data_IF_314753014656
#
_entry.id   IF_314753014656
#
_cell.length_a   1.000
_cell.length_b   1.000
_cell.length_c   1.000
_cell.angle_alpha   90.00
_cell.angle_beta   90.00
_cell.angle_gamma   90.00
#
_symmetry.space_group_name_H-M   'P 1'
#
loop_
_entity.id
_entity.type
_entity.pdbx_description
1 polymer ?
#
# COMPACT_ATOMS: atom_id res chain seq x y z
N UNK A 1 22.44 -13.02 -17.70
CA UNK A 1 20.94 -12.18 -16.79
C UNK A 1 21.85 -10.30 -16.92
N UNK A 2 22.54 -9.95 -16.86
CA UNK A 2 23.52 -8.97 -16.70
C UNK A 2 23.09 -7.97 -18.90
N UNK A 3 22.98 -8.53 -19.52
CA UNK A 3 22.75 -8.94 -21.00
C UNK A 3 20.72 -8.11 -20.95
N UNK A 4 20.16 -8.81 -20.17
CA UNK A 4 18.71 -8.29 -20.60
C UNK A 4 18.43 -7.13 -19.32
N UNK A 5 19.09 -7.23 -18.26
CA UNK A 5 19.12 -6.01 -17.99
C UNK A 5 19.58 -4.84 -18.31
N UNK A 6 20.39 -4.53 -19.58
CA UNK A 6 20.76 -3.53 -20.20
C UNK A 6 19.87 -3.23 -21.42
N UNK A 7 19.53 -4.16 -21.95
CA UNK A 7 18.01 -3.81 -22.75
C UNK A 7 17.29 -3.53 -22.17
N UNK A 8 16.65 -4.00 -21.01
CA UNK A 8 15.50 -3.24 -20.34
C UNK A 8 15.54 -1.39 -20.38
N UNK A 9 16.89 -1.03 -19.93
CA UNK A 9 17.05 0.45 -19.40
C UNK A 9 17.75 1.41 -20.88
N UNK A 10 17.42 0.65 -22.47
CA UNK A 10 17.26 1.49 -23.23
C UNK A 10 16.21 2.19 -23.74
N UNK A 11 16.36 3.53 -24.00
CA UNK A 11 14.93 4.84 -24.62
C UNK A 11 13.97 4.38 -25.16
N UNK A 12 14.65 3.02 -26.05
CA UNK A 12 14.03 2.91 -27.08
C UNK A 12 13.77 1.23 -27.11
N UNK A 13 13.67 0.56 -25.55
CA UNK A 13 13.88 -0.81 -25.47
C UNK A 13 11.65 -1.20 -25.36
N UNK A 14 11.96 -2.16 -23.60
CA UNK A 14 10.68 -2.47 -23.26
C UNK A 14 9.81 -1.48 -22.46
N UNK A 15 10.28 -0.47 -22.46
CA UNK A 15 9.20 0.59 -21.48
C UNK A 15 9.55 2.04 -22.32
N UNK A 16 8.35 2.82 -22.28
CA UNK A 16 8.24 4.02 -23.55
C UNK A 16 9.16 4.85 -21.77
N UNK A 17 9.02 6.03 -23.10
CA UNK A 17 9.87 7.07 -22.25
C UNK A 17 8.91 7.77 -20.88
N UNK A 18 7.89 7.40 -21.67
CA UNK A 18 6.49 7.94 -20.29
C UNK A 18 6.24 6.89 -18.88
N UNK A 19 6.79 5.77 -19.58
CA UNK A 19 6.60 5.06 -18.35
C UNK A 19 7.45 5.17 -17.43
N UNK A 20 8.96 5.49 -17.81
CA UNK A 20 9.69 5.84 -16.67
C UNK A 20 9.55 6.99 -16.20
N UNK A 21 8.99 8.01 -16.66
CA UNK A 21 8.27 9.53 -15.36
C UNK A 21 7.57 9.05 -15.03
N UNK A 22 6.32 8.00 -15.43
CA UNK A 22 5.35 8.27 -13.96
C UNK A 22 6.12 7.13 -13.34
N UNK A 23 7.07 6.15 -13.57
CA UNK A 23 7.40 4.93 -12.49
C UNK A 23 8.48 6.13 -11.27
N UNK A 24 9.36 6.86 -12.02
CA UNK A 24 9.94 7.73 -11.11
C UNK A 24 9.21 8.97 -10.40
N UNK A 25 7.92 9.17 -10.34
CA UNK A 25 7.06 9.90 -10.16
C UNK A 25 6.54 9.33 -8.75
N UNK A 26 6.42 8.17 -9.32
CA UNK A 26 5.45 6.86 -8.29
C UNK A 26 6.93 6.86 -6.95
N UNK A 27 8.16 6.29 -7.59
CA UNK A 27 9.26 6.08 -6.52
C UNK A 27 9.44 7.46 -5.52
N UNK A 28 9.58 8.54 -6.51
CA UNK A 28 9.79 10.10 -5.48
C UNK A 28 8.75 9.98 -4.91
N UNK A 29 7.41 9.90 -4.79
CA UNK A 29 5.92 10.05 -3.86
C UNK A 29 6.37 8.76 -3.08
N UNK A 30 6.74 7.69 -3.28
CA UNK A 30 6.76 6.84 -2.30
C UNK A 30 7.94 6.75 -0.96
N UNK A 31 9.23 7.93 -1.56
CA UNK A 31 9.55 8.17 -0.57
C UNK A 31 9.28 9.04 0.49
N UNK A 32 8.25 9.55 0.25
CA UNK A 32 7.44 10.62 1.16
C UNK A 32 6.69 9.62 2.24
N UNK A 33 6.24 8.52 2.02
CA UNK A 33 5.60 7.67 2.81
C UNK A 33 6.16 7.49 4.02
N UNK A 34 7.56 7.49 4.21
CA UNK A 34 8.09 7.71 5.21
C UNK A 34 7.19 8.12 6.76
N UNK A 35 6.52 8.97 6.71
CA UNK A 35 5.22 9.39 7.66
C UNK A 35 4.36 8.49 7.69
N UNK A 36 3.76 7.47 6.61
CA UNK A 36 2.91 6.88 6.89
C UNK A 36 3.27 5.80 7.78
N UNK A 37 4.73 5.00 7.31
CA UNK A 37 5.59 4.28 8.14
C UNK A 37 6.01 4.20 9.83
N UNK A 38 6.02 5.50 10.19
CA UNK A 38 6.28 6.22 11.53
C UNK A 38 5.25 6.72 12.26
N UNK A 39 4.34 7.48 11.39
CA UNK A 39 3.18 7.86 12.20
C UNK A 39 2.83 7.24 13.32
N UNK A 40 2.76 5.65 13.56
CA UNK A 40 2.38 4.96 14.77
C UNK A 40 2.83 5.46 15.91
N UNK A 41 4.25 5.32 15.41
CA UNK A 41 5.82 5.56 16.36
C UNK A 41 5.57 7.40 17.14
N UNK A 42 5.72 7.81 15.95
CA UNK A 42 5.40 9.26 16.33
C UNK A 42 4.43 9.60 17.60
N UNK A 43 3.26 9.45 16.97
CA UNK A 43 2.13 9.56 17.83
C UNK A 43 2.35 8.60 19.12
N UNK A 44 2.65 7.98 19.69
CA UNK A 44 2.90 7.23 20.31
C UNK A 44 4.34 7.40 21.93
N UNK A 45 5.66 7.67 20.91
CA UNK A 45 7.01 8.10 21.52
C UNK A 45 6.82 9.40 22.47
N UNK A 46 6.86 10.19 20.83
CA UNK A 46 7.28 11.55 20.64
C UNK A 46 6.10 12.40 21.47
N UNK A 47 4.26 11.81 21.49
CA UNK A 47 3.30 12.82 22.02
C UNK A 47 2.81 12.11 23.14
N UNK A 48 3.37 10.91 23.32
CA UNK A 48 2.54 10.25 24.52
C UNK A 48 1.18 9.49 24.70
N UNK A 49 1.03 9.23 23.46
CA UNK A 49 -0.88 8.98 23.14
C UNK A 49 -0.93 7.69 23.68
N UNK A 50 -1.95 7.21 24.23
CA UNK A 50 -2.59 6.09 24.23
C UNK A 50 -2.60 5.26 23.16
N UNK A 51 -2.39 4.07 22.94
CA UNK A 51 -2.15 3.15 21.68
C UNK A 51 -3.50 3.30 21.03
N UNK A 52 -4.71 3.24 21.91
CA UNK A 52 -6.07 3.19 21.48
C UNK A 52 -6.22 4.70 20.57
N UNK A 53 -5.40 5.79 21.10
CA UNK A 53 -5.56 6.97 20.25
C UNK A 53 -5.29 6.94 19.20
N UNK A 54 -3.98 6.57 18.78
CA UNK A 54 -3.06 6.31 17.77
C UNK A 54 -3.97 5.09 16.59
N UNK A 55 -4.51 4.19 17.13
CA UNK A 55 -5.37 3.66 16.65
C UNK A 55 -6.74 4.53 15.83
N UNK A 56 -7.11 5.34 16.64
CA UNK A 56 -8.30 6.22 15.91
C UNK A 56 -8.16 7.10 15.09
N UNK A 57 -6.45 7.49 15.21
CA UNK A 57 -5.83 8.82 14.65
C UNK A 57 -5.52 7.76 12.73
N UNK A 58 -4.89 6.82 13.11
CA UNK A 58 -4.33 6.43 11.91
C UNK A 58 -5.86 5.47 11.22
N UNK A 59 -7.11 5.94 11.61
CA UNK A 59 -8.38 5.17 11.08
C UNK A 59 -8.91 5.91 10.41
N UNK A 60 -8.54 7.71 10.91
CA UNK A 60 -8.99 8.73 10.46
C UNK A 60 -8.17 8.88 8.85
N UNK A 61 -6.79 8.10 8.78
CA UNK A 61 -6.31 8.36 7.50
C UNK A 61 -6.69 7.35 6.51
N UNK A 62 -6.83 5.91 7.14
CA UNK A 62 -7.87 5.06 6.35
C UNK A 62 -8.95 5.63 5.89
N UNK A 63 -9.81 6.53 6.40
CA UNK A 63 -11.53 6.98 6.39
C UNK A 63 -10.91 7.85 5.14
N UNK A 64 -9.76 8.45 5.10
CA UNK A 64 -9.38 9.48 4.20
C UNK A 64 -8.78 8.85 2.81
N UNK A 65 -8.71 7.72 3.01
CA UNK A 65 -8.10 7.02 2.14
C UNK A 65 -9.59 6.59 1.06
N UNK A 66 -10.34 5.88 1.71
CA UNK A 66 -11.54 5.50 1.27
C UNK A 66 -12.30 6.55 0.15
N UNK A 67 -12.39 7.81 1.09
CA UNK A 67 -13.10 9.26 0.67
C UNK A 67 -12.21 9.21 -0.92
N UNK A 68 -11.20 10.03 -0.44
CA UNK A 68 -9.51 10.42 -1.49
C UNK A 68 -9.81 9.15 -2.87
N UNK A 69 -9.99 8.26 -2.85
CA UNK A 69 -10.03 7.18 -3.54
C UNK A 69 -11.42 7.62 -4.91
N UNK A 70 -12.53 7.42 -3.98
CA UNK A 70 -14.04 7.85 -4.46
C UNK A 70 -14.00 9.45 -5.45
N UNK A 71 -13.25 10.17 -4.53
CA UNK A 71 -13.33 11.83 -4.92
C UNK A 71 -12.12 11.88 -5.98
N UNK A 72 -11.17 11.24 -5.99
CA UNK A 72 -9.72 11.28 -7.00
C UNK A 72 -10.86 10.86 -8.75
N UNK A 73 -10.93 9.65 -8.67
CA UNK A 73 -12.17 9.12 -9.47
C UNK A 73 -12.72 10.50 -9.79
N UNK A 74 -13.78 10.74 -9.09
CA UNK A 74 -14.87 11.70 -10.01
C UNK A 74 -14.67 12.54 -10.27
N UNK A 75 -13.75 13.49 -9.85
CA UNK A 75 -12.99 14.52 -9.76
C UNK A 75 -11.94 14.74 -11.58
N UNK A 76 -11.57 13.81 -11.49
CA UNK A 76 -10.71 13.31 -12.96
C UNK A 76 -11.36 13.27 -14.13
N UNK A 77 -12.85 12.71 -13.90
CA UNK A 77 -13.47 13.05 -14.99
C UNK A 77 -14.18 14.63 -15.21
N UNK A 78 -13.74 15.38 -14.38
CA UNK A 78 -14.40 16.89 -14.39
C UNK A 78 -12.92 17.57 -14.71
N UNK A 79 -12.19 17.46 -14.11
CA UNK A 79 -10.85 18.53 -13.91
C UNK A 79 -9.77 17.53 -14.88
N UNK A 80 -9.02 18.08 -15.69
CA UNK A 80 -7.67 17.54 -16.14
C UNK A 80 -6.91 16.96 -15.28
N UNK A 81 -6.68 15.73 -15.27
CA UNK A 81 -5.74 14.43 -14.36
C UNK A 81 -4.52 14.99 -14.04
N UNK A 82 -3.93 16.06 -14.65
CA UNK A 82 -2.42 16.40 -14.59
C UNK A 82 -2.77 17.76 -14.01
N UNK A 83 -3.57 18.91 -13.92
CA UNK A 83 -4.19 19.36 -13.28
C UNK A 83 -4.23 19.43 -11.42
N UNK A 84 -5.26 18.37 -11.25
CA UNK A 84 -5.64 17.80 -10.30
C UNK A 84 -4.56 17.01 -9.26
N UNK A 85 -3.35 16.32 -10.11
CA UNK A 85 -2.32 15.80 -9.70
C UNK A 85 -1.79 16.89 -8.98
N UNK A 86 -1.15 17.54 -9.56
CA UNK A 86 -0.08 18.90 -9.13
C UNK A 86 -0.93 19.44 -7.90
N UNK A 87 -1.88 20.25 -7.74
CA UNK A 87 -3.14 20.75 -6.76
C UNK A 87 -3.07 19.70 -5.70
N UNK A 88 -2.98 18.55 -5.57
CA UNK A 88 -2.65 17.28 -4.63
C UNK A 88 -2.00 17.53 -4.36
N UNK A 89 -0.23 17.10 -5.37
CA UNK A 89 1.17 17.03 -4.72
C UNK A 89 0.99 18.36 -3.65
N UNK A 90 0.87 19.78 -4.44
CA UNK A 90 1.23 20.82 -3.75
C UNK A 90 0.27 20.87 -2.13
N UNK A 91 -1.06 20.87 -1.86
CA UNK A 91 -1.75 20.47 -0.66
C UNK A 91 -0.99 19.81 0.07
N UNK A 92 -0.32 18.24 -0.29
CA UNK A 92 0.37 17.53 0.61
C UNK A 92 1.57 18.14 1.01
N UNK A 93 2.11 18.56 0.59
CA UNK A 93 3.67 19.36 1.01
C UNK A 93 3.03 19.75 2.37
N UNK A 94 1.81 20.53 2.30
CA UNK A 94 1.39 21.65 3.37
C UNK A 94 1.09 20.74 4.45
N UNK A 95 0.40 19.64 3.98
CA UNK A 95 -0.20 19.38 5.31
C UNK A 95 0.69 18.26 5.82
N UNK A 96 2.04 17.50 4.98
CA UNK A 96 3.13 16.74 5.77
C UNK A 96 3.96 17.78 7.24
N UNK A 97 4.05 19.30 5.98
CA UNK A 97 4.43 20.26 6.52
C UNK A 97 4.25 20.35 8.45
N UNK A 98 2.83 20.55 8.26
CA UNK A 98 1.84 20.78 9.73
C UNK A 98 1.81 19.53 10.25
N UNK A 99 1.53 18.47 9.88
CA UNK A 99 1.73 17.20 10.87
C UNK A 99 3.43 17.37 11.67
N UNK A 100 4.20 17.47 11.07
CA UNK A 100 5.32 18.08 11.89
C UNK A 100 5.32 18.94 13.48
N UNK A 101 4.18 20.19 13.02
CA UNK A 101 4.36 20.98 13.22
C UNK A 101 3.30 21.13 14.82
N UNK A 102 2.11 20.54 14.26
CA UNK A 102 0.42 20.27 15.11
C UNK A 102 1.34 19.01 16.12
N UNK A 103 0.51 19.38 17.18
CA UNK A 103 0.49 18.21 18.34
C UNK A 103 -0.82 18.36 19.35
N UNK A 104 -2.04 19.00 18.52
CA UNK A 104 -3.03 18.91 19.27
C UNK A 104 -4.11 17.78 18.60
N UNK A 105 -4.54 16.92 19.35
CA UNK A 105 -5.16 15.78 18.73
C UNK A 105 -6.08 15.84 17.99
N UNK A 106 -7.16 16.80 17.90
CA UNK A 106 -8.29 17.27 17.02
C UNK A 106 -7.45 17.71 15.63
N UNK A 107 -6.60 18.80 15.80
CA UNK A 107 -6.13 19.03 14.05
C UNK A 107 -4.84 17.83 13.95
N UNK A 108 -4.54 17.10 14.20
CA UNK A 108 -3.55 15.89 13.71
C UNK A 108 -4.60 14.89 13.27
N UNK A 109 -5.98 14.42 13.55
CA UNK A 109 -7.52 13.25 13.35
C UNK A 109 -7.57 14.51 11.52
N UNK A 110 -7.88 15.78 11.73
CA UNK A 110 -8.39 16.32 10.51
C UNK A 110 -6.89 16.11 9.48
N UNK A 111 -5.67 16.54 9.51
CA UNK A 111 -4.99 16.28 8.94
C UNK A 111 -4.37 14.84 8.55
N UNK A 112 -4.36 14.22 9.30
CA UNK A 112 -4.55 12.91 8.98
C UNK A 112 -5.43 12.18 8.28
N UNK A 113 -6.91 12.88 8.45
CA UNK A 113 -8.04 12.51 7.48
C UNK A 113 -7.92 12.66 5.70
N UNK A 114 -7.17 14.34 6.15
CA UNK A 114 -6.86 15.08 4.64
C UNK A 114 -5.87 14.33 3.90
N UNK A 115 -4.58 14.04 4.79
CA UNK A 115 -3.57 13.02 4.09
C UNK A 115 -4.21 11.88 3.59
N UNK A 116 -5.15 11.07 4.17
CA UNK A 116 -5.94 9.86 3.76
C UNK A 116 -6.39 10.49 2.39
N UNK A 117 -6.97 11.45 2.43
CA UNK A 117 -8.07 11.81 1.29
C UNK A 117 -6.85 12.19 -0.07
N UNK A 118 -5.82 12.98 0.41
CA UNK A 118 -4.96 13.13 -1.08
C UNK A 118 -4.19 12.14 -1.42
N UNK A 119 -3.90 11.24 -0.72
CA UNK A 119 -2.74 9.61 -0.75
C UNK A 119 -3.99 9.19 -1.69
N UNK A 120 -5.28 8.52 -1.30
CA UNK A 120 -6.56 7.66 -1.76
C UNK A 120 -7.04 8.84 -3.46
N UNK A 121 -6.71 9.87 -3.51
CA UNK A 121 -7.06 10.59 -4.97
C UNK A 121 -5.57 10.29 -5.66
N UNK A 122 -4.69 10.88 -5.18
CA UNK A 122 -3.15 10.14 -6.06
C UNK A 122 -2.94 8.88 -6.34
N UNK A 123 -3.63 7.66 -5.67
CA UNK A 123 -3.31 6.75 -6.10
C UNK A 123 -4.16 6.33 -7.32
N UNK A 124 -5.28 6.76 -7.21
CA UNK A 124 -6.64 6.83 -8.40
C UNK A 124 -5.66 7.59 -9.59
N UNK A 125 -4.89 8.56 -9.54
CA UNK A 125 -4.97 9.46 -10.48
C UNK A 125 -3.94 8.78 -11.21
N UNK A 126 -2.88 8.41 -10.52
CA UNK A 126 -1.32 7.65 -10.78
C UNK A 126 -1.92 6.81 -11.76
N UNK A 127 -2.83 5.32 -11.26
CA UNK A 127 -3.58 4.96 -12.97
C UNK A 127 -4.04 5.29 -13.83
N UNK A 128 -4.95 6.58 -13.55
CA UNK A 128 -5.35 7.10 -14.92
C UNK A 128 -3.79 8.20 -15.71
N UNK A 129 -3.12 8.41 -15.14
CA UNK A 129 -2.12 9.52 -15.56
C UNK A 129 -1.54 8.20 -16.70
N UNK A 130 -1.03 6.39 -16.23
CA UNK A 130 -0.86 5.68 -17.21
C UNK A 130 -2.00 5.35 -18.47
N UNK A 131 -3.06 5.01 -18.00
CA UNK A 131 -4.01 5.26 -19.53
C UNK A 131 -3.85 6.48 -20.11
N UNK A 132 -4.04 7.48 -19.56
CA UNK A 132 -3.59 8.60 -20.65
C UNK A 132 -2.22 8.55 -21.51
N UNK A 133 -1.52 8.41 -20.54
CA UNK A 133 -0.39 8.85 -21.36
C UNK A 133 0.65 8.03 -21.60
N UNK A 134 -0.40 6.40 -21.75
CA UNK A 134 0.95 5.04 -21.71
C UNK A 134 -0.13 4.23 -23.29
N UNK A 135 -0.06 4.32 -24.06
CA UNK A 135 -0.39 3.60 -25.04
C UNK A 135 -1.05 2.37 -25.12
N UNK A 136 -2.06 1.48 -25.37
CA UNK A 136 -2.87 0.69 -24.63
C UNK A 136 -2.28 -0.99 -24.56
N UNK A 137 -1.04 -1.44 -25.75
CA UNK A 137 -0.17 -2.25 -25.45
C UNK A 137 0.69 -2.20 -24.37
N UNK A 138 1.06 -0.70 -24.09
CA UNK A 138 2.21 -0.55 -22.93
C UNK A 138 1.69 -0.61 -21.67
N UNK A 139 0.52 -0.40 -21.55
CA UNK A 139 0.04 0.26 -19.89
C UNK A 139 0.19 -1.32 -19.23
N UNK A 140 0.35 -2.05 -19.47
CA UNK A 140 0.72 -3.64 -18.61
C UNK A 140 2.03 -3.31 -17.96
N UNK A 141 3.37 -2.94 -19.27
CA UNK A 141 4.34 -2.94 -19.16
C UNK A 141 4.73 -1.63 -18.08
N UNK A 142 4.40 -0.39 -17.94
CA UNK A 142 4.02 0.42 -17.36
C UNK A 142 3.39 0.41 -16.22
N UNK A 143 2.80 -0.53 -15.81
CA UNK A 143 1.83 -0.84 -14.28
C UNK A 143 2.91 -1.70 -13.53
N UNK A 144 3.36 -2.66 -14.17
CA UNK A 144 4.91 -3.17 -13.84
C UNK A 144 5.69 -2.87 -13.30
N UNK A 145 6.06 -1.36 -13.96
CA UNK A 145 7.62 -1.07 -13.71
C UNK A 145 6.84 0.25 -12.34
N UNK A 146 6.01 0.98 -12.54
CA UNK A 146 5.00 1.34 -11.78
C UNK A 146 5.00 0.59 -10.03
N UNK A 147 4.95 -0.74 -9.87
CA UNK A 147 5.20 -1.62 -9.18
C UNK A 147 6.91 -1.95 -8.31
N UNK A 148 7.42 -1.97 -9.60
CA UNK A 148 9.00 -2.30 -8.58
C UNK A 148 9.06 -0.87 -8.04
N UNK A 149 9.05 0.57 -8.76
CA UNK A 149 8.70 1.91 -8.65
C UNK A 149 8.74 2.30 -7.29
N UNK A 150 7.29 1.84 -6.87
CA UNK A 150 6.51 1.72 -5.61
C UNK A 150 6.97 1.05 -4.55
N UNK A 151 7.75 -0.22 -4.79
CA UNK A 151 8.15 -0.77 -3.66
C UNK A 151 9.77 -0.58 -3.45
N UNK A 152 10.59 -0.09 -4.65
CA UNK A 152 11.79 0.35 -4.13
C UNK A 152 11.85 1.88 -3.37
N UNK A 153 10.82 2.63 -3.82
CA UNK A 153 10.51 3.75 -3.14
C UNK A 153 10.02 3.72 -1.41
N UNK A 154 9.50 2.79 -1.19
CA UNK A 154 9.24 1.74 0.53
C UNK A 154 10.12 1.43 1.22
N UNK A 155 11.26 0.90 0.19
CA UNK A 155 12.24 0.05 0.65
C UNK A 155 13.35 1.40 1.41
N UNK A 156 13.01 2.07 0.46
CA UNK A 156 14.14 3.31 0.54
C UNK A 156 13.48 4.33 1.90
N UNK A 157 11.89 4.55 2.04
CA UNK A 157 11.50 5.66 2.81
C UNK A 157 11.66 4.57 4.01
N UNK A 158 11.36 3.33 4.57
CA UNK A 158 11.88 2.40 5.32
C UNK A 158 13.04 3.50 6.03
N UNK A 159 14.12 2.77 5.31
CA UNK A 159 15.14 2.78 5.86
C UNK A 159 16.28 4.77 5.81
N UNK A 160 15.39 5.18 5.22
CA UNK A 160 15.82 6.67 5.55
C UNK A 160 14.99 7.26 6.73
N UNK A 161 13.70 6.81 6.45
CA UNK A 161 12.50 7.43 7.24
C UNK A 161 13.06 6.63 9.28
N UNK A 162 13.58 5.46 9.12
CA UNK A 162 14.21 4.99 10.29
C UNK A 162 15.36 5.56 10.96
N UNK A 163 16.56 5.99 9.86
CA UNK A 163 17.72 7.01 10.08
C UNK A 163 17.28 8.57 10.67
N UNK A 164 16.54 9.24 10.01
CA UNK A 164 15.71 10.44 10.33
C UNK A 164 14.88 10.65 11.40
N UNK A 165 14.20 9.67 11.93
CA UNK A 165 13.33 9.26 12.78
C UNK A 165 13.88 8.87 13.96
N UNK A 166 15.36 8.44 14.13
CA UNK A 166 16.29 7.87 14.88
C UNK A 166 17.33 9.45 15.55
N UNK A 167 17.22 10.25 14.68
CA UNK A 167 17.94 11.57 14.99
C UNK A 167 16.07 12.92 15.85
N UNK A 168 15.30 12.83 14.99
CA UNK A 168 14.23 13.50 15.28
C UNK A 168 12.93 12.87 14.54
N UNK A 169 11.93 12.93 15.06
CA UNK A 169 10.89 12.79 14.05
C UNK A 169 10.13 13.96 13.32
N UNK A 170 10.51 15.19 13.90
CA UNK A 170 10.44 16.27 12.82
C UNK A 170 11.33 16.09 11.13
N UNK A 171 12.19 15.10 11.34
CA UNK A 171 12.89 15.21 10.21
C UNK A 171 12.16 14.59 9.11
N UNK A 172 11.39 13.45 9.60
CA UNK A 172 10.71 12.63 9.14
C UNK A 172 9.97 13.07 7.98
N UNK A 173 8.47 14.26 8.72
CA UNK A 173 7.67 15.45 7.99
C UNK A 173 8.44 16.18 6.83
N UNK A 174 8.98 16.59 7.54
CA UNK A 174 10.09 17.96 6.27
C UNK A 174 10.77 16.92 5.22
N UNK A 175 11.28 16.37 5.52
CA UNK A 175 11.60 15.17 4.23
C UNK A 175 10.72 14.50 3.40
N UNK A 176 9.59 13.77 4.10
CA UNK A 176 8.48 13.72 3.38
C UNK A 176 8.07 15.07 2.22
N UNK A 177 7.97 15.94 3.11
CA UNK A 177 7.37 17.50 1.85
C UNK A 177 8.49 17.82 1.40
N UNK A 178 9.82 17.92 1.18
CA UNK A 178 10.55 17.53 0.24
C UNK A 178 10.53 16.75 -0.63
N UNK A 179 10.58 15.70 -0.18
CA UNK A 179 9.79 14.22 -1.49
C UNK A 179 8.94 14.68 -2.14
N UNK A 180 7.97 15.31 -1.67
CA UNK A 180 6.80 15.24 -2.33
C UNK A 180 6.63 16.48 -3.33
N UNK A 181 7.62 17.63 -3.01
CA UNK A 181 7.50 18.99 -3.56
C UNK A 181 8.82 18.41 -4.87
N UNK A 182 9.86 17.35 -4.78
CA UNK A 182 10.55 16.85 -6.15
C UNK A 182 9.46 16.32 -6.93
N UNK A 183 8.76 15.60 -6.46
CA UNK A 183 7.54 14.89 -6.91
C UNK A 183 6.96 15.74 -7.76
N UNK A 184 6.41 16.41 -6.95
CA UNK A 184 5.84 18.33 -7.94
C UNK A 184 6.33 18.72 -8.93
N UNK A 185 7.31 19.39 -8.29
CA UNK A 185 7.97 19.84 -9.68
C UNK A 185 8.34 18.71 -10.76
N UNK A 186 8.88 17.61 -10.77
CA UNK A 186 9.45 16.36 -11.81
C UNK A 186 7.71 16.53 -12.44
N UNK A 187 7.20 16.36 -11.70
CA UNK A 187 5.88 16.12 -12.89
C UNK A 187 5.43 17.42 -13.48
N UNK A 188 5.41 18.74 -13.22
CA UNK A 188 5.21 19.72 -13.47
C UNK A 188 6.06 19.56 -15.18
N UNK A 189 7.75 19.40 -15.02
CA UNK A 189 8.11 19.86 -15.86
C UNK A 189 7.82 18.56 -17.22
N UNK A 190 7.47 17.47 -16.61
CA UNK A 190 7.88 16.16 -17.73
C UNK A 190 6.24 15.91 -18.25
N UNK A 191 5.38 16.40 -17.46
CA UNK A 191 4.06 15.93 -17.56
C UNK A 191 2.89 17.03 -17.97
N UNK A 192 3.13 18.02 -17.35
CA UNK A 192 2.13 19.04 -16.98
C UNK A 192 1.82 20.21 -18.87
N UNK A 193 2.73 19.72 -19.82
CA UNK A 193 2.51 20.22 -20.99
C UNK A 193 2.19 18.78 -22.06
N UNK A 194 2.56 17.97 -21.77
CA UNK A 194 2.32 16.52 -22.90
C UNK A 194 0.90 16.61 -23.12
N UNK A 195 0.50 16.44 -23.93
CA UNK A 195 -0.70 16.41 -24.88
C UNK A 195 -1.49 14.80 -24.11
N UNK A 196 -2.41 14.40 -23.89
CA UNK A 196 -2.97 13.41 -23.37
C UNK A 196 -3.03 12.32 -24.60
N UNK A 197 -2.87 11.36 -24.43
CA UNK A 197 -3.27 10.85 -25.51
C UNK A 197 -4.92 9.94 -25.70
N UNK A 198 -5.69 10.02 -26.67
CA UNK A 198 -7.32 9.93 -26.85
C UNK A 198 -7.28 8.67 -26.78
N UNK A 199 -7.75 8.51 -25.01
CA UNK A 199 -8.70 7.48 -24.12
C UNK A 199 -9.96 7.44 -25.08
N UNK A 200 -10.25 6.18 -26.17
CA UNK A 200 -11.24 5.50 -26.66
C UNK A 200 -12.45 5.60 -25.30
N UNK A 201 -13.40 5.97 -25.55
CA UNK A 201 -14.48 5.86 -24.48
C UNK A 201 -14.74 4.39 -24.72
N UNK A 202 -14.32 3.92 -23.28
CA UNK A 202 -14.61 2.33 -22.97
C UNK A 202 -15.80 2.88 -21.77
N UNK A 203 -16.76 3.08 -22.69
CA UNK A 203 -18.62 3.41 -22.40
C UNK A 203 -18.41 2.46 -21.06
N UNK A 204 -18.23 3.47 -19.67
CA UNK A 204 -18.88 2.58 -18.87
C UNK A 204 -20.04 1.85 -18.68
N UNK A 205 -20.76 0.87 -18.94
CA UNK A 205 -21.83 0.66 -18.89
C UNK A 205 -22.58 0.70 -17.88
N UNK A 206 -23.38 1.44 -17.83
CA UNK A 206 -23.84 2.22 -16.49
C UNK A 206 -25.06 1.63 -16.09
N UNK A 207 -24.80 0.00 -15.84
CA UNK A 207 -25.61 -0.74 -14.67
C UNK A 207 -25.37 -0.82 -13.53
N UNK A 208 -26.24 -0.06 -12.62
CA UNK A 208 -25.79 0.30 -11.45
C UNK A 208 -25.95 -0.56 -9.88
N UNK A 209 -26.35 -1.53 -11.00
CA UNK A 209 -26.40 -2.54 -9.69
C UNK A 209 -25.33 -3.72 -9.20
N UNK A 210 -24.78 -3.62 -8.48
CA UNK A 210 -23.57 -3.85 -7.94
C UNK A 210 -23.42 -5.58 -8.27
N UNK A 211 -22.36 -6.15 -8.38
CA UNK A 211 -22.25 -7.95 -8.49
C UNK A 211 -23.04 -8.57 -7.52
N UNK A 212 -23.61 -9.47 -7.25
CA UNK A 212 -23.94 -10.27 -6.72
C UNK A 212 -23.73 -12.18 -6.58
N UNK A 213 -22.54 -12.27 -7.42
CA UNK A 213 -21.74 -13.25 -7.28
C UNK A 213 -21.40 -13.59 -6.34
N UNK A 214 -21.93 -15.43 -5.44
CA UNK A 214 -21.25 -15.46 -4.16
C UNK A 214 -19.77 -15.67 -4.34
N UNK A 215 -19.20 -16.32 -5.14
CA UNK A 215 -17.99 -16.12 -5.13
C UNK A 215 -17.04 -14.92 -5.03
N UNK A 216 -17.38 -14.16 -6.19
CA UNK A 216 -17.01 -12.52 -5.59
C UNK A 216 -17.43 -12.00 -4.62
N UNK A 217 -18.67 -12.76 -3.82
CA UNK A 217 -18.97 -11.79 -2.71
C UNK A 217 -17.89 -12.45 -1.62
N UNK A 218 -17.26 -13.91 -1.75
CA UNK A 218 -16.67 -14.39 -0.90
C UNK A 218 -14.82 -13.94 -0.86
N UNK A 219 -14.62 -13.46 -1.95
CA UNK A 219 -13.28 -12.72 -2.47
C UNK A 219 -13.55 -11.67 -1.81
N UNK A 220 -14.51 -10.62 -1.81
CA UNK A 220 -14.53 -9.66 -1.32
C UNK A 220 -13.94 -9.07 0.59
N UNK A 221 -15.23 -10.38 1.48
CA UNK A 221 -14.48 -10.93 2.60
C UNK A 221 -13.38 -11.14 2.86
N UNK A 222 -13.15 -12.05 2.06
CA UNK A 222 -11.65 -12.70 1.95
C UNK A 222 -10.36 -11.40 1.90
N UNK A 223 -10.48 -10.72 1.43
CA UNK A 223 -9.66 -9.39 0.56
C UNK A 223 -10.24 -8.31 1.89
N UNK A 224 -10.99 -8.23 2.27
CA UNK A 224 -11.39 -7.55 3.74
C UNK A 224 -10.67 -7.80 5.06
N UNK A 225 -10.79 -9.49 5.20
CA UNK A 225 -9.93 -10.27 6.40
C UNK A 225 -8.49 -9.91 6.46
N UNK A 226 -7.81 -10.49 5.37
CA UNK A 226 -6.72 -10.24 4.91
C UNK A 226 -5.97 -8.85 4.73
N UNK A 227 -6.80 -7.71 4.36
CA UNK A 227 -6.46 -6.20 4.50
C UNK A 227 -6.60 -6.12 5.81
N UNK A 228 -7.39 -6.35 6.89
CA UNK A 228 -6.94 -6.23 8.21
C UNK A 228 -5.48 -6.63 9.08
N UNK A 229 -5.29 -8.08 8.92
CA UNK A 229 -4.04 -8.36 8.96
C UNK A 229 -2.39 -7.67 8.82
N UNK A 230 -3.04 -7.16 6.83
CA UNK A 230 -1.94 -6.69 6.18
C UNK A 230 -1.34 -4.92 6.91
N UNK A 231 -3.09 -4.10 7.19
CA UNK A 231 -2.52 -3.47 7.78
C UNK A 231 -2.48 -3.33 9.13
N UNK A 232 -2.40 -4.34 9.96
CA UNK A 232 -2.20 -4.08 11.42
C UNK A 232 -0.44 -4.00 11.59
N UNK A 233 0.36 -4.26 10.30
CA UNK A 233 2.06 -4.69 10.10
C UNK A 233 2.44 -2.86 10.11
N UNK A 234 1.79 -2.33 9.29
CA UNK A 234 2.14 -0.98 9.20
C UNK A 234 1.41 0.05 9.75
N UNK A 235 0.42 -0.16 11.04
CA UNK A 235 -0.43 0.40 11.97
C UNK A 235 0.34 0.34 13.54
N UNK A 236 0.73 -0.91 13.77
CA UNK A 236 1.10 -1.49 15.21
C UNK A 236 2.76 -2.27 15.29
N UNK A 237 2.93 -3.03 14.29
CA UNK A 237 4.28 -3.52 13.89
C UNK A 237 5.16 -2.48 14.76
N UNK A 238 5.79 -1.47 14.54
CA UNK A 238 6.49 -0.44 15.01
C UNK A 238 6.69 -0.19 16.55
N UNK A 239 5.46 -0.19 17.20
CA UNK A 239 5.49 0.07 18.24
C UNK A 239 5.72 -1.05 19.01
N UNK A 240 5.10 -1.90 18.67
CA UNK A 240 5.28 -3.25 18.87
C UNK A 240 6.64 -3.99 18.80
N UNK A 241 7.61 -3.68 18.06
CA UNK A 241 8.79 -4.00 18.07
C UNK A 241 9.18 -2.77 18.91
N UNK A 242 9.08 -1.94 19.07
CA UNK A 242 9.82 -0.93 20.51
C UNK A 242 9.46 -1.39 21.56
N UNK A 243 8.00 -1.48 21.99
CA UNK A 243 7.41 -2.05 23.20
C UNK A 243 8.74 -3.34 23.48
N UNK A 244 8.32 -4.13 23.02
CA UNK A 244 8.60 -5.86 23.48
C UNK A 244 9.85 -6.65 22.82
N UNK A 245 10.35 -5.61 21.77
CA UNK A 245 11.40 -6.18 21.10
C UNK A 245 12.92 -5.13 21.34
N UNK A 246 12.41 -4.17 21.74
CA UNK A 246 13.46 -3.32 22.71
C UNK A 246 14.42 -2.25 21.13
N UNK A 247 13.58 -2.32 20.04
CA UNK A 247 14.57 -2.20 19.08
C UNK A 247 14.71 -0.77 18.86
N UNK A 248 15.97 0.37 17.87
CA UNK A 248 15.73 1.28 17.73
C UNK A 248 14.91 1.90 16.85
N UNK A 249 14.50 2.94 16.50
CA UNK A 249 13.82 3.76 15.29
C UNK A 249 14.35 2.62 13.66
N UNK A 250 15.47 3.01 13.70
CA UNK A 250 16.16 2.81 12.66
C UNK A 250 16.72 1.07 12.45
N UNK A 251 16.29 0.30 13.60
CA UNK A 251 16.32 -1.31 13.29
C UNK A 251 15.11 -1.37 12.88
N UNK A 252 13.78 -0.58 13.18
CA UNK A 252 12.25 -0.77 12.72
C UNK A 252 12.60 -0.30 11.06
N UNK A 253 13.14 0.71 10.88
CA UNK A 253 12.84 1.46 9.65
C UNK A 253 13.64 0.06 8.71
N UNK A 254 14.89 -0.62 9.08
CA UNK A 254 15.68 -1.17 8.02
C UNK A 254 14.42 -2.67 8.12
N UNK A 255 13.78 -3.19 8.95
CA UNK A 255 12.78 -4.21 8.59
C UNK A 255 11.59 -3.86 7.86
N UNK A 256 11.45 -2.80 7.63
CA UNK A 256 10.35 -2.10 6.77
C UNK A 256 11.02 -1.98 5.52
N UNK A 257 12.24 -2.08 5.32
CA UNK A 257 12.89 -1.54 4.31
C UNK A 257 13.71 -3.08 3.93
N UNK A 258 13.79 -3.74 4.46
CA UNK A 258 14.21 -5.33 4.17
C UNK A 258 13.16 -6.38 3.82
N UNK A 259 11.03 -5.79 4.42
CA UNK A 259 10.31 -6.64 3.84
C UNK A 259 9.98 -6.14 1.93
N UNK A 260 10.19 -4.88 1.67
CA UNK A 260 9.84 -4.29 0.77
C UNK A 260 11.26 -4.97 -0.42
N UNK A 261 12.32 -4.94 0.35
CA UNK A 261 13.34 -4.94 -0.90
C UNK A 261 13.02 -7.31 -1.14
N UNK A 262 12.83 -7.75 -0.05
CA UNK A 262 12.51 -9.30 0.07
C UNK A 262 10.97 -9.19 -1.26
N UNK A 263 10.26 -8.47 -1.14
CA UNK A 263 9.16 -8.90 -2.41
C UNK A 263 9.62 -8.49 -3.51
N UNK A 264 10.54 -7.40 -3.78
CA UNK A 264 11.17 -7.38 -5.27
C UNK A 264 12.08 -8.65 -5.43
N UNK A 265 12.77 -9.15 -4.80
CA UNK A 265 14.23 -10.12 -4.84
C UNK A 265 12.91 -11.49 -5.08
N UNK A 266 12.00 -11.64 -4.33
CA UNK A 266 11.33 -12.33 -4.09
C UNK A 266 10.04 -13.05 -5.32
N UNK A 267 9.44 -11.88 -6.06
CA UNK A 267 8.28 -11.65 -6.32
C UNK A 267 8.19 -12.48 -7.64
N UNK A 268 9.54 -12.71 -8.70
CA UNK A 268 9.48 -12.76 -10.09
C UNK A 268 10.01 -14.67 -9.50
N UNK A 269 11.23 -14.76 -8.67
CA UNK A 269 11.66 -16.19 -8.57
C UNK A 269 10.50 -17.36 -8.48
N UNK A 270 9.79 -16.89 -7.19
CA UNK A 270 9.03 -17.29 -5.89
C UNK A 270 7.84 -17.88 -7.63
N UNK A 271 7.24 -16.74 -8.15
CA UNK A 271 6.24 -17.05 -9.45
C UNK A 271 6.38 -18.00 -10.46
N UNK A 272 7.91 -17.84 -10.65
CA UNK A 272 8.10 -19.18 -11.84
C UNK A 272 8.03 -20.56 -10.89
N UNK A 273 9.08 -20.31 -10.15
CA UNK A 273 8.95 -21.53 -8.98
C UNK A 273 7.66 -22.34 -8.69
N UNK A 274 6.63 -21.78 -8.63
CA UNK A 274 4.79 -22.07 -8.35
C UNK A 274 4.29 -21.71 -9.41
N UNK A 275 4.75 -21.65 -10.49
CA UNK A 275 4.05 -21.50 -11.75
C UNK A 275 2.78 -22.85 -11.89
N UNK A 276 3.22 -24.12 -11.78
CA UNK A 276 2.56 -25.45 -12.06
C UNK A 276 2.01 -25.75 -10.92
N UNK A 277 1.73 -24.52 -9.77
CA UNK A 277 0.54 -24.89 -8.76
C UNK A 277 -0.69 -24.24 -9.06
N UNK A 278 -1.67 -24.74 -9.08
CA UNK A 278 -3.12 -24.23 -9.10
C UNK A 278 -3.07 -22.71 -8.01
N UNK A 279 -3.93 -21.92 -8.72
CA UNK A 279 -4.12 -20.62 -7.29
C UNK A 279 -4.26 -20.97 -6.24
N UNK A 280 -5.43 -22.13 -5.87
CA UNK A 280 -5.62 -22.43 -4.53
C UNK A 280 -4.62 -22.60 -3.96
N UNK A 281 -3.69 -23.70 -4.53
CA UNK A 281 -2.38 -24.07 -3.73
C UNK A 281 -1.36 -23.11 -3.45
N UNK A 282 -1.41 -21.79 -4.41
CA UNK A 282 -0.45 -20.99 -3.75
C UNK A 282 -1.21 -20.36 -2.45
N UNK A 283 -2.16 -19.49 -2.84
CA UNK A 283 -3.17 -19.04 -1.85
C UNK A 283 -3.06 -19.68 -0.19
N UNK A 284 -3.53 -20.45 -0.30
CA UNK A 284 -2.93 -21.58 0.97
C UNK A 284 -1.91 -21.64 1.51
N UNK A 285 -0.83 -21.99 0.83
CA UNK A 285 0.58 -21.96 1.53
C UNK A 285 0.82 -20.45 1.73
N UNK A 286 0.65 -19.43 1.19
CA UNK A 286 0.80 -18.32 1.11
C UNK A 286 0.40 -18.07 2.39
N UNK A 287 -1.14 -18.08 2.84
CA UNK A 287 -1.59 -17.69 3.88
C UNK A 287 -1.20 -18.29 4.78
N UNK A 288 -0.98 -19.52 5.21
CA UNK A 288 -0.32 -20.41 6.23
C UNK A 288 1.27 -19.73 6.30
N UNK A 289 1.64 -19.72 5.54
CA UNK A 289 3.20 -18.81 5.51
C UNK A 289 3.00 -17.45 6.39
N UNK A 290 1.87 -16.51 5.89
CA UNK A 290 1.79 -15.40 6.72
C UNK A 290 1.22 -15.49 7.91
N UNK A 291 0.35 -16.34 8.29
CA UNK A 291 -0.25 -16.73 9.70
C UNK A 291 1.29 -17.26 10.60
N UNK A 292 1.91 -17.59 9.94
CA UNK A 292 3.11 -18.37 11.15
C UNK A 292 3.85 -17.67 10.85
N UNK A 293 4.81 -16.45 10.05
CA UNK A 293 4.97 -15.27 9.88
C UNK A 293 4.87 -14.11 11.19
N UNK A 294 3.63 -13.30 10.72
CA UNK A 294 3.07 -12.69 12.05
C UNK A 294 2.89 -13.67 13.29
N UNK A 295 2.20 -14.36 13.41
CA UNK A 295 1.96 -15.02 14.27
C UNK A 295 2.95 -15.87 15.63
N UNK A 296 4.09 -15.66 14.74
CA UNK A 296 5.58 -16.18 15.53
C UNK A 296 5.84 -14.81 16.65
N UNK A 297 5.75 -13.41 16.07
CA UNK A 297 6.67 -12.54 16.64
C UNK A 297 6.07 -12.60 18.38
N UNK A 298 4.82 -13.20 18.67
CA UNK A 298 5.05 -12.98 20.56
C UNK A 298 5.78 -14.35 20.89
N UNK A 299 6.25 -15.04 20.29
CA UNK A 299 7.25 -16.06 20.89
C UNK A 299 8.89 -16.22 20.78
N UNK A 300 9.31 -14.83 20.33
CA UNK A 300 11.20 -14.66 19.97
C UNK A 300 11.33 -13.28 20.18
N UNK A 301 13.02 -13.29 20.23
CA UNK A 301 13.64 -12.06 20.46
C UNK A 301 14.58 -11.25 19.61
N UNK A 302 14.91 -10.14 20.10
CA UNK A 302 15.97 -10.01 19.07
C UNK A 302 15.55 -9.61 17.43
N UNK A 303 16.40 -9.10 16.70
CA UNK A 303 16.37 -8.35 15.62
C UNK A 303 16.32 -9.57 14.43
N UNK A 304 16.87 -10.38 14.63
CA UNK A 304 17.35 -11.80 13.87
C UNK A 304 15.98 -12.45 13.21
N UNK A 305 15.28 -12.50 14.67
CA UNK A 305 13.82 -13.80 14.88
C UNK A 305 12.90 -12.23 14.48
N UNK A 306 13.15 -11.52 14.38
CA UNK A 306 11.77 -10.51 13.45
C UNK A 306 12.64 -10.80 12.31
N UNK A 307 14.07 -10.43 11.82
CA UNK A 307 14.08 -10.38 10.09
C UNK A 307 13.60 -12.32 9.69
N UNK A 308 13.82 -12.98 10.67
CA UNK A 308 13.17 -14.20 10.17
C UNK A 308 11.33 -14.62 10.25
N UNK A 309 11.02 -13.39 11.00
CA UNK A 309 9.30 -13.47 10.56
C UNK A 309 8.75 -12.77 9.63
N UNK A 310 10.17 -11.53 9.74
CA UNK A 310 9.78 -10.80 8.07
C UNK A 310 9.98 -11.24 6.74
N UNK A 311 10.82 -12.49 6.63
CA UNK A 311 10.74 -13.40 5.61
C UNK A 311 9.86 -14.34 5.17
N UNK A 312 9.43 -14.90 6.48
CA UNK A 312 8.61 -15.48 6.66
C UNK A 312 7.04 -15.07 5.99
N UNK A 313 6.64 -14.04 6.66
CA UNK A 313 5.56 -13.56 6.05
C UNK A 313 5.84 -12.58 4.50
N UNK A 314 7.03 -12.32 4.46
CA UNK A 314 6.96 -11.95 2.59
C UNK A 314 6.96 -12.74 1.87
N UNK A 315 7.52 -13.96 2.13
CA UNK A 315 7.06 -15.36 1.47
C UNK A 315 5.64 -15.64 1.48
N UNK A 316 4.80 -15.32 2.19
CA UNK A 316 3.49 -15.59 2.29
C UNK A 316 2.45 -14.65 1.56
N UNK A 317 3.25 -13.49 1.08
CA UNK A 317 2.49 -12.43 0.76
C UNK A 317 3.02 -12.55 -0.89
N UNK A 318 4.10 -12.93 -0.76
CA UNK A 318 4.68 -13.32 -2.67
C UNK A 318 3.73 -13.81 -3.14
N UNK A 319 3.28 -15.14 -2.45
CA UNK A 319 2.56 -16.36 -2.71
C UNK A 319 1.73 -16.55 -3.21
N UNK A 320 0.90 -15.00 -2.01
CA UNK A 320 -0.97 -14.91 -1.94
C UNK A 320 -1.47 -13.80 -3.17
N UNK A 321 -0.82 -12.57 -3.12
CA UNK A 321 -0.77 -11.71 -3.67
C UNK A 321 -1.30 -12.05 -5.14
N UNK A 322 -0.36 -12.33 -6.14
CA UNK A 322 -0.07 -12.93 -7.22
C UNK A 322 -1.79 -13.31 -7.67
N UNK A 323 -1.77 -14.41 -7.06
CA UNK A 323 -3.08 -15.04 -7.45
C UNK A 323 -4.28 -14.56 -6.90
N UNK A 324 -4.61 -13.64 -5.85
CA UNK A 324 -5.71 -12.76 -5.05
C UNK A 324 -5.89 -11.92 -6.49
N UNK A 325 -5.18 -11.24 -6.96
CA UNK A 325 -5.03 -10.17 -8.00
C UNK A 325 -5.67 -10.53 -9.88
N UNK A 326 -5.01 -12.14 -9.73
CA UNK A 326 -5.58 -12.46 -11.16
C UNK A 326 -7.12 -13.11 -11.11
N UNK A 327 -7.78 -13.38 -9.74
CA UNK A 327 -9.09 -14.01 -9.18
C UNK A 327 -9.76 -12.81 -9.23
N UNK A 328 -9.45 -11.42 -8.87
CA UNK A 328 -10.50 -10.18 -8.70
C UNK A 328 -10.24 -10.10 -10.21
N UNK A 329 -8.92 -10.03 -11.61
CA UNK A 329 -9.45 -9.74 -12.38
C UNK A 329 -10.35 -10.73 -13.39
N UNK A 330 -10.37 -12.29 -13.13
CA UNK A 330 -11.17 -13.14 -13.86
C UNK A 330 -12.58 -12.65 -13.56
N UNK A 331 -13.23 -12.30 -12.12
CA UNK A 331 -14.51 -11.97 -12.37
C UNK A 331 -14.95 -10.50 -12.90
N UNK A 332 -13.44 -9.33 -13.11
CA UNK A 332 -13.90 -8.43 -13.77
C UNK A 332 -14.21 -8.76 -15.34
N UNK A 333 -14.19 -9.81 -16.06
CA UNK A 333 -14.17 -10.18 -17.41
C UNK A 333 -15.62 -9.65 -17.74
N UNK A 334 -16.51 -9.82 -17.39
CA UNK A 334 -18.01 -10.12 -17.24
C UNK A 334 -18.86 -8.71 -17.50
N UNK A 335 -17.67 -8.19 -18.48
CA UNK A 335 -18.65 -6.50 -18.94
C UNK A 335 -18.95 -5.21 -18.28
N UNK A 336 -18.66 -5.74 -16.56
CA UNK A 336 -18.62 -4.54 -15.34
C UNK A 336 -17.15 -4.05 -14.88
N UNK A 337 -15.97 -4.56 -15.44
CA UNK A 337 -15.30 -4.49 -14.93
C UNK A 337 -14.57 -3.27 -13.91
N UNK A 338 -15.22 -2.22 -14.37
CA UNK A 338 -14.83 -1.14 -13.04
C UNK A 338 -15.84 -1.47 -11.54
N UNK A 339 -16.59 -1.63 -11.60
CA UNK A 339 -17.76 -1.78 -10.62
C UNK A 339 -17.10 -3.00 -9.87
N UNK A 340 -16.29 -4.05 -10.76
CA UNK A 340 -15.73 -5.28 -9.67
C UNK A 340 -14.32 -5.09 -9.47
N UNK A 341 -13.40 -4.26 -9.90
CA UNK A 341 -12.39 -3.74 -9.43
C UNK A 341 -12.28 -2.50 -8.10
N UNK A 342 -13.72 -1.62 -8.52
CA UNK A 342 -14.01 -0.93 -7.54
C UNK A 342 -14.40 -1.53 -6.45
N UNK A 343 -14.90 -2.59 -6.21
CA UNK A 343 -15.68 -3.24 -4.69
C UNK A 343 -14.29 -3.93 -4.25
N UNK A 344 -13.38 -4.12 -4.81
CA UNK A 344 -12.58 -5.33 -4.79
C UNK A 344 -11.32 -4.16 -4.00
N UNK A 345 -10.67 -3.20 -4.20
CA UNK A 345 -10.52 -1.97 -3.70
C UNK A 345 -10.84 -1.25 -2.66
N UNK A 346 -12.31 -1.00 -2.65
CA UNK A 346 -13.09 -0.80 -1.27
C UNK A 346 -12.70 -1.69 0.10
N UNK A 347 -12.59 -3.21 -0.12
CA UNK A 347 -12.52 -4.01 0.56
C UNK A 347 -11.00 -3.95 1.17
N UNK A 348 -10.24 -3.40 0.11
CA UNK A 348 -8.82 -3.00 0.90
C UNK A 348 -8.60 -1.76 1.99
N UNK A 349 -9.69 -0.47 1.32
CA UNK A 349 -9.28 0.49 1.98
C UNK A 349 -10.39 0.62 3.07
N UNK A 350 -11.24 -0.08 3.11
CA UNK A 350 -11.97 -0.79 4.66
C UNK A 350 -10.95 -1.42 5.61
N UNK A 351 -10.24 -2.31 5.22
CA UNK A 351 -9.56 -2.66 5.45
C UNK A 351 -8.33 -1.98 6.21
N UNK A 352 -8.22 -0.73 5.86
CA UNK A 352 -7.28 0.37 6.27
C UNK A 352 -7.66 1.24 7.30
N UNK A 353 -9.24 1.13 7.20
CA UNK A 353 -10.15 1.93 7.81
C UNK A 353 -10.46 1.08 9.35
N UNK A 354 -10.08 0.14 9.23
CA UNK A 354 -10.84 -0.99 10.45
C UNK A 354 -9.67 -1.40 11.61
N UNK A 355 -8.47 -1.32 10.79
CA UNK A 355 -7.17 -2.24 10.95
C UNK A 355 -6.71 -1.30 12.04
N UNK A 356 -6.24 -0.13 12.09
CA UNK A 356 -5.61 0.67 13.74
C UNK A 356 -6.34 0.79 14.51
N UNK A 357 -7.93 0.61 14.61
CA UNK A 357 -8.49 0.83 15.75
C UNK A 357 -8.63 -0.47 16.41
N UNK A 358 -8.95 -1.35 15.54
CA UNK A 358 -9.16 -3.18 15.91
C UNK A 358 -7.76 -3.20 16.63
N UNK A 359 -6.46 -2.94 15.75
CA UNK A 359 -5.12 -3.54 17.20
C UNK A 359 -5.08 -2.88 17.89
N UNK A 360 -5.56 -1.19 17.91
CA UNK A 360 -4.83 -0.60 18.81
C UNK A 360 -5.26 0.00 20.03
N UNK A 361 -7.06 -0.88 20.16
CA UNK A 361 -7.67 -1.64 21.13
C UNK A 361 -7.48 -3.01 21.52
N UNK A 362 -6.79 -3.53 20.94
CA UNK A 362 -6.68 -4.49 21.57
C UNK A 362 -5.44 -4.60 22.06
N UNK A 363 -4.48 -4.21 21.32
CA UNK A 363 -3.06 -3.80 22.38
C UNK A 363 -3.41 -3.17 23.27
N UNK A 364 -4.16 -2.09 23.52
CA UNK A 364 -4.43 -1.69 24.55
C UNK A 364 -4.79 -2.50 25.74
N UNK A 365 -6.15 -3.21 25.29
CA UNK A 365 -6.32 -4.08 26.27
C UNK A 365 -6.02 -5.30 26.91
N UNK A 366 -5.29 -6.10 25.54
CA UNK A 366 -4.95 -7.18 26.42
C UNK A 366 -3.51 -7.61 25.79
N UNK A 367 -2.89 -6.32 25.30
CA UNK A 367 -1.22 -5.93 25.19
C UNK A 367 -1.10 -6.61 23.72
N UNK A 368 0.11 -6.34 23.60
CA UNK A 368 0.89 -6.30 22.01
C UNK A 368 0.72 -7.64 21.25
N UNK A 369 0.89 -8.63 21.85
CA UNK A 369 1.31 -10.27 21.38
C UNK A 369 -0.49 -10.44 21.23
N UNK A 370 -1.51 -9.92 21.65
CA UNK A 370 -2.52 -10.39 21.10
C UNK A 370 -3.38 -10.09 19.90
N UNK A 371 -2.40 -8.87 19.31
CA UNK A 371 -2.34 -8.15 17.93
C UNK A 371 -1.79 -9.36 16.86
N UNK A 372 -0.72 -9.73 16.96
CA UNK A 372 -0.31 -10.83 16.21
C UNK A 372 -1.15 -12.20 15.94
N UNK A 373 -1.40 -12.87 17.45
CA UNK A 373 -2.54 -13.88 17.17
C UNK A 373 -3.89 -13.65 16.19
N UNK A 374 -4.37 -12.54 16.75
CA UNK A 374 -5.30 -11.84 15.99
C UNK A 374 -5.39 -11.76 14.29
N UNK A 375 -4.10 -10.95 13.88
CA UNK A 375 -3.71 -11.50 12.63
C UNK A 375 -3.55 -12.66 12.23
N UNK A 376 -2.55 -13.81 12.59
CA UNK A 376 -2.57 -14.63 11.89
C UNK A 376 -4.06 -15.83 12.07
N UNK A 377 -4.78 -15.25 13.50
CA UNK A 377 -5.94 -16.07 13.02
C UNK A 377 -6.87 -15.25 12.05
N UNK A 378 -7.13 -14.14 11.62
CA UNK A 378 -8.19 -13.59 10.89
C UNK A 378 -6.88 -13.64 8.91
N UNK A 379 -5.68 -14.69 9.25
CA UNK A 379 -5.20 -14.71 7.98
C UNK A 379 -5.31 -16.62 7.54
N UNK A 380 -5.63 -17.11 8.79
CA UNK A 380 -6.05 -18.67 8.60
C UNK A 380 -7.63 -18.25 8.26
N UNK A 381 -8.96 -17.64 8.89
CA UNK A 381 -9.83 -17.01 8.32
C UNK A 381 -10.70 -16.66 6.65
N UNK A 382 -9.14 -16.01 6.73
CA UNK A 382 -9.39 -15.56 5.14
C UNK A 382 -9.08 -17.07 4.06
N UNK A 383 -8.65 -18.37 4.77
CA UNK A 383 -8.33 -19.21 3.87
C UNK A 383 -9.63 -20.02 3.21
N UNK A 384 -10.71 -20.47 4.21
CA UNK A 384 -11.98 -20.57 3.66
C UNK A 384 -12.76 -19.99 2.92
N UNK A 385 -12.24 -18.65 3.06
CA UNK A 385 -13.31 -17.74 2.48
C UNK A 385 -12.85 -17.71 1.24
N UNK A 386 -11.34 -17.59 0.57
CA UNK A 386 -10.67 -17.98 -0.55
C UNK A 386 -10.95 -19.04 -1.39
N UNK A 387 -10.94 -20.03 -0.54
CA UNK A 387 -11.16 -21.45 -1.06
C UNK A 387 -13.08 -21.37 -1.75
N UNK A 388 -13.58 -20.75 -1.14
CA UNK A 388 -15.26 -20.83 -1.66
C UNK A 388 -14.79 -19.75 -2.92
N UNK A 389 -14.55 -19.08 -3.26
CA UNK A 389 -13.95 -17.56 -4.21
C UNK A 389 -13.31 -18.56 -5.26
N UNK A 390 -12.50 -19.14 -4.73
CA UNK A 390 -12.07 -20.06 -6.08
C UNK A 390 -12.77 -20.72 -6.85
N UNK A 391 -13.71 -21.53 -6.26
CA UNK A 391 -14.76 -22.94 -6.68
C UNK A 391 -15.66 -22.16 -7.76
N UNK A 392 -15.66 -20.62 -7.76
CA UNK A 392 -16.59 -20.35 -9.06
C UNK A 392 -15.57 -19.63 -9.77
N UNK A 393 -14.38 -19.47 -10.30
CA UNK A 393 -13.46 -19.38 -11.14
C UNK A 393 -12.88 -20.50 -11.56
#
# INVERSE_FOLDING_TARGET
MLKGLTQLLRPNGYFTPMAWVLAALLFINRLSAMVKLFMALYLRQELGLAIETVGWLLSAYGAGLLVGSMLGGWLSDHVRTARLTAALFFVSVWVLMLLGLVTQVPWLAALLLLSGVIDGAIRTLHQRLIMEYCEVAQRSRAQALSRVARNLGMAAAGVAGGVLAQADFRWVFFASAAMTMLALLWFVRTTWRRPVLVVGDESADGSSVPPRDKPFLWLLAATAVLGIAFDTVYSTLGNYLRDYYHLSTEAIGWQFGLNALLVIALQIPLSHAVERWGSRWQMLVGSVLLACGLGMLPFGSGLAFVCLSTLIWTLGEALFMPPLNVLAMHFAQSGKSGQYFGLFFMSWSASALLSPVLSGQLYGQFGGHSVWLMSALLVLISIPLTWQATRGA
#
